data_IF_297508312720
#
_entry.id   IF_297508312720
#
_cell.length_a   1.000
_cell.length_b   1.000
_cell.length_c   1.000
_cell.angle_alpha   90.00
_cell.angle_beta   90.00
_cell.angle_gamma   90.00
#
_symmetry.space_group_name_H-M   'P 1'
#
loop_
_entity.id
_entity.type
_entity.pdbx_description
1 polymer ?
#
# COMPACT_ATOMS: atom_id res chain seq x y z
N UNK A 1 21.15 1.59 -13.70
CA UNK A 1 19.75 2.15 -14.21
C UNK A 1 19.69 2.08 -16.27
N UNK A 2 20.38 2.93 -16.48
CA UNK A 2 20.36 3.45 -18.31
C UNK A 2 21.19 1.81 -19.24
N UNK A 3 21.80 1.24 -18.26
CA UNK A 3 22.78 0.10 -18.76
C UNK A 3 22.14 -1.37 -18.66
N UNK A 4 20.97 -1.54 -17.87
CA UNK A 4 20.44 -2.89 -17.32
C UNK A 4 19.33 -3.00 -17.82
N UNK A 5 18.39 -4.35 -18.06
CA UNK A 5 17.43 -4.16 -18.74
C UNK A 5 16.30 -4.04 -17.98
N UNK A 6 15.12 -3.38 -18.51
CA UNK A 6 14.13 -3.28 -17.41
C UNK A 6 13.06 -4.35 -18.22
N UNK A 7 11.88 -3.95 -18.24
CA UNK A 7 10.55 -4.49 -19.19
C UNK A 7 10.27 -4.89 -20.42
N UNK A 8 9.72 -5.41 -21.24
CA UNK A 8 8.57 -4.78 -22.34
C UNK A 8 8.07 -3.63 -22.02
N UNK A 9 7.90 -2.39 -22.67
CA UNK A 9 6.96 -1.54 -22.41
C UNK A 9 5.80 -1.44 -23.86
N UNK A 10 4.69 -1.68 -23.35
CA UNK A 10 3.28 -1.83 -23.94
C UNK A 10 2.54 -0.33 -23.71
N UNK A 11 2.10 0.39 -24.53
CA UNK A 11 0.81 1.89 -24.34
C UNK A 11 -0.63 1.32 -24.92
N UNK A 12 -0.42 0.21 -26.21
CA UNK A 12 -1.66 0.19 -26.20
C UNK A 12 -2.56 -1.44 -26.14
N UNK A 13 -3.30 -1.55 -26.00
CA UNK A 13 -4.02 -2.59 -25.90
C UNK A 13 -3.57 -3.14 -27.06
N UNK A 14 -3.46 -4.58 -27.31
CA UNK A 14 -3.16 -5.27 -28.80
C UNK A 14 -2.43 -4.46 -29.57
N UNK A 15 -1.49 -3.76 -28.64
CA UNK A 15 -0.71 -2.75 -30.03
C UNK A 15 0.43 -4.04 -30.67
N UNK A 16 1.07 -3.09 -31.80
CA UNK A 16 2.02 -4.16 -32.75
C UNK A 16 3.61 -3.58 -31.47
N UNK A 17 3.73 -2.77 -30.85
CA UNK A 17 4.69 -2.70 -30.18
C UNK A 17 5.60 -3.78 -30.45
N UNK A 18 7.16 -3.51 -30.01
CA UNK A 18 8.14 -4.31 -30.66
C UNK A 18 8.58 -5.14 -29.14
N UNK A 19 8.48 -6.54 -29.41
CA UNK A 19 8.45 -7.60 -27.42
C UNK A 19 10.09 -6.99 -27.12
N UNK A 20 10.42 -6.29 -26.92
CA UNK A 20 12.11 -6.27 -26.94
C UNK A 20 12.23 -5.10 -25.28
N UNK A 21 12.98 -6.08 -24.55
CA UNK A 21 13.08 -5.20 -23.28
C UNK A 21 13.80 -3.92 -23.14
N UNK A 22 12.96 -3.03 -22.80
CA UNK A 22 13.63 -1.45 -22.69
C UNK A 22 14.78 -1.75 -21.21
N UNK A 23 15.60 -0.72 -21.25
CA UNK A 23 16.29 -0.65 -19.70
C UNK A 23 15.49 -0.41 -19.19
N UNK A 24 16.01 -0.90 -17.85
CA UNK A 24 15.85 -0.33 -16.71
C UNK A 24 15.40 1.30 -16.27
N UNK A 25 16.20 2.18 -16.99
CA UNK A 25 16.20 3.53 -16.79
C UNK A 25 14.23 3.77 -17.47
N UNK A 26 14.14 3.21 -18.84
CA UNK A 26 12.92 3.69 -18.98
C UNK A 26 11.81 2.55 -18.62
N UNK A 27 11.93 1.81 -18.04
CA UNK A 27 11.08 1.23 -17.38
C UNK A 27 10.41 1.79 -15.97
N UNK A 28 11.04 2.91 -15.15
CA UNK A 28 10.49 3.63 -14.27
C UNK A 28 10.26 5.14 -14.95
N UNK A 29 11.17 5.07 -16.02
CA UNK A 29 10.25 6.99 -16.81
C UNK A 29 8.96 6.29 -17.06
N UNK A 30 9.03 5.46 -17.34
CA UNK A 30 7.21 5.30 -17.64
C UNK A 30 6.42 5.42 -16.63
N UNK A 31 7.05 4.52 -15.09
CA UNK A 31 6.52 4.56 -14.39
C UNK A 31 6.12 5.44 -13.52
N UNK A 32 6.50 6.45 -13.91
CA UNK A 32 6.81 7.98 -13.59
C UNK A 32 5.81 8.87 -13.91
N UNK A 33 5.70 9.34 -15.57
CA UNK A 33 5.05 9.18 -16.39
C UNK A 33 3.41 9.31 -15.85
N UNK A 34 3.60 7.89 -16.18
CA UNK A 34 2.18 7.37 -15.38
C UNK A 34 1.45 7.65 -14.15
N UNK A 35 1.91 7.80 -13.12
CA UNK A 35 2.30 8.39 -11.90
C UNK A 35 1.76 9.40 -11.74
N UNK A 36 2.61 10.74 -12.11
CA UNK A 36 2.44 11.89 -12.49
C UNK A 36 0.88 12.44 -13.60
N UNK A 37 0.84 11.75 -14.46
CA UNK A 37 -0.12 11.94 -15.05
C UNK A 37 -1.35 11.60 -14.71
N UNK A 38 -1.45 10.65 -13.90
CA UNK A 38 -2.41 10.17 -13.01
C UNK A 38 -2.63 11.03 -11.74
N UNK A 39 -1.98 11.57 -11.34
CA UNK A 39 -1.86 12.65 -10.42
C UNK A 39 -2.98 13.63 -10.47
N UNK A 40 -2.24 14.27 -12.14
CA UNK A 40 -3.45 15.24 -11.96
C UNK A 40 -4.81 15.10 -12.52
N UNK A 41 -5.15 13.39 -13.14
CA UNK A 41 -6.53 13.59 -13.53
C UNK A 41 -7.10 13.53 -12.32
N UNK A 42 -6.59 12.61 -10.95
CA UNK A 42 -7.39 12.18 -10.32
C UNK A 42 -7.12 12.96 -8.87
N UNK A 43 -6.75 14.20 -9.00
CA UNK A 43 -6.81 15.66 -7.78
C UNK A 43 -8.00 15.53 -7.24
N UNK A 44 -7.72 16.04 -5.83
CA UNK A 44 -8.85 15.79 -5.08
C UNK A 44 -9.61 17.71 -5.56
N UNK A 45 -10.38 17.41 -5.65
CA UNK A 45 -10.93 18.98 -5.51
C UNK A 45 -10.98 19.73 -4.37
N UNK A 46 -10.46 21.21 -4.11
CA UNK A 46 -10.68 21.90 -3.13
C UNK A 46 -11.22 21.67 -2.39
N UNK A 47 -12.77 21.95 -2.00
CA UNK A 47 -14.04 21.79 -1.77
C UNK A 47 -14.11 20.26 -1.33
N UNK A 48 -13.45 19.24 -1.50
CA UNK A 48 -13.80 18.37 -0.66
C UNK A 48 -13.51 17.93 0.58
N UNK A 49 -14.98 17.25 0.88
CA UNK A 49 -15.13 17.10 2.49
C UNK A 49 -15.31 15.64 3.06
N UNK A 50 -15.29 14.73 2.04
CA UNK A 50 -15.97 13.44 2.56
C UNK A 50 -14.24 12.90 2.83
N UNK A 51 -13.91 11.45 3.64
CA UNK A 51 -13.15 10.50 3.66
C UNK A 51 -12.16 10.15 2.21
N UNK A 52 -10.58 10.05 2.57
CA UNK A 52 -9.98 9.96 1.08
C UNK A 52 -9.22 8.38 2.09
N UNK A 53 -9.43 7.69 3.48
CA UNK A 53 -9.07 6.99 4.03
C UNK A 53 -9.82 5.81 3.82
N UNK A 54 -9.11 4.73 3.60
CA UNK A 54 -10.05 3.26 3.79
C UNK A 54 -10.34 3.05 1.83
N UNK A 55 -9.64 4.24 1.15
CA UNK A 55 -9.99 3.89 -0.19
C UNK A 55 -10.10 2.18 -0.80
N UNK A 56 -11.02 2.50 -1.69
CA UNK A 56 -11.01 1.27 -2.80
C UNK A 56 -10.39 1.43 -4.22
N UNK A 57 -10.30 2.99 -4.19
CA UNK A 57 -10.46 3.41 -5.55
C UNK A 57 -9.04 4.41 -5.87
N UNK A 58 -8.16 4.65 -6.55
CA UNK A 58 -7.14 5.62 -6.47
C UNK A 58 -7.87 6.88 -6.55
N UNK A 59 -7.18 7.91 -5.50
CA UNK A 59 -6.93 9.29 -5.99
C UNK A 59 -5.81 10.15 -5.98
N UNK A 60 -5.55 11.27 -5.78
CA UNK A 60 -4.27 11.96 -5.85
C UNK A 60 -3.38 11.50 -4.77
N UNK A 61 -3.67 11.02 -4.03
CA UNK A 61 -2.49 10.86 -2.69
C UNK A 61 -1.94 8.90 -2.71
N UNK A 62 -3.17 8.71 -3.50
CA UNK A 62 -2.75 7.04 -4.20
C UNK A 62 -1.39 7.53 -4.60
N UNK A 63 -1.99 8.14 -5.89
CA UNK A 63 -0.41 8.52 -6.98
C UNK A 63 0.68 8.85 -5.92
N UNK A 64 0.86 10.01 -5.21
CA UNK A 64 1.72 10.86 -4.68
C UNK A 64 3.01 9.41 -3.50
N UNK A 65 1.85 8.82 -2.70
CA UNK A 65 1.93 7.50 -2.05
C UNK A 65 3.11 6.85 -2.80
N UNK A 66 2.76 6.46 -4.29
CA UNK A 66 3.61 5.31 -5.26
C UNK A 66 4.30 5.89 -5.87
N UNK A 67 4.08 7.24 -6.48
CA UNK A 67 5.47 8.22 -6.34
C UNK A 67 6.61 7.88 -5.43
N UNK A 68 6.15 8.43 -4.14
CA UNK A 68 7.54 8.77 -3.07
C UNK A 68 7.99 7.09 -3.15
N UNK A 69 7.09 6.41 -2.62
CA UNK A 69 8.20 4.81 -3.34
C UNK A 69 8.66 4.07 -4.22
N UNK A 70 8.36 4.53 -5.43
CA UNK A 70 9.35 4.40 -6.38
C UNK A 70 10.41 5.19 -6.52
N UNK A 71 10.22 6.54 -6.40
CA UNK A 71 11.27 7.41 -6.05
C UNK A 71 12.47 7.15 -4.87
N UNK A 72 11.95 6.65 -3.72
CA UNK A 72 12.60 6.04 -2.89
C UNK A 72 13.72 4.20 -3.14
N UNK A 73 13.02 3.54 -4.42
CA UNK A 73 13.85 2.66 -4.80
C UNK A 73 14.74 2.95 -5.95
N UNK A 74 14.80 4.52 -6.33
CA UNK A 74 15.27 4.85 -7.14
C UNK A 74 16.35 5.94 -7.02
N UNK A 75 16.52 5.98 -5.23
CA UNK A 75 17.37 6.39 -4.45
C UNK A 75 17.50 8.19 -4.81
N UNK A 76 16.07 8.86 -5.20
CA UNK A 76 15.77 9.81 -5.36
C UNK A 76 15.01 10.31 -4.08
N UNK A 77 15.57 10.58 -2.97
CA UNK A 77 15.56 10.84 -1.68
C UNK A 77 14.65 12.25 -1.82
N UNK A 78 15.05 13.35 -2.55
CA UNK A 78 14.44 14.69 -2.39
C UNK A 78 12.74 14.17 -3.15
N UNK A 79 12.76 14.00 -4.01
CA UNK A 79 11.55 12.85 -4.67
C UNK A 79 10.73 12.17 -3.51
N UNK A 80 11.08 11.35 -2.90
CA UNK A 80 10.39 10.72 -2.08
C UNK A 80 10.17 11.35 -0.84
N UNK A 81 11.11 12.53 -0.45
CA UNK A 81 10.25 13.49 0.57
C UNK A 81 9.30 14.16 0.06
N UNK A 82 9.78 14.80 -1.38
CA UNK A 82 8.52 16.05 -1.95
C UNK A 82 7.06 15.27 -1.93
N UNK A 83 7.21 13.94 -2.39
CA UNK A 83 5.57 13.34 -2.81
C UNK A 83 5.03 12.68 -1.41
N UNK A 84 6.24 11.93 -0.32
CA UNK A 84 5.53 11.45 0.86
C UNK A 84 5.09 12.55 1.49
N UNK A 85 5.37 14.10 1.70
CA UNK A 85 5.46 15.12 1.96
C UNK A 85 3.94 15.64 1.84
N UNK A 86 3.60 15.64 0.50
CA UNK A 86 2.04 15.95 0.20
C UNK A 86 0.74 15.05 0.87
N UNK A 87 1.46 13.74 0.55
CA UNK A 87 0.38 12.65 1.49
C UNK A 87 0.22 12.80 3.24
N UNK A 88 1.47 13.30 3.93
CA UNK A 88 1.59 13.60 4.89
C UNK A 88 0.96 14.84 5.82
N UNK A 89 1.18 15.54 4.73
CA UNK A 89 0.72 17.51 5.18
C UNK A 89 -0.85 17.15 4.91
N UNK A 90 -1.36 16.19 3.56
CA UNK A 90 -3.01 16.04 3.45
C UNK A 90 -3.32 16.48 4.45
N UNK A 91 -3.52 15.61 5.91
CA UNK A 91 -4.09 15.00 7.04
C UNK A 91 -5.10 14.74 6.69
N UNK A 92 -5.74 13.75 5.41
CA UNK A 92 -6.82 12.85 5.19
C UNK A 92 -6.21 11.41 5.99
N UNK A 93 -5.14 11.44 6.45
CA UNK A 93 -4.49 9.83 6.95
C UNK A 93 -4.15 10.46 8.51
N UNK A 94 -4.88 9.24 9.15
CA UNK A 94 -4.43 9.47 11.37
C UNK A 94 -4.13 8.01 11.22
N UNK A 95 -2.55 8.03 11.98
CA UNK A 95 -2.31 6.85 12.82
C UNK A 95 -2.99 6.09 13.43
N UNK A 96 -3.37 4.71 13.18
CA UNK A 96 -3.92 3.71 14.24
C UNK A 96 -3.53 3.66 15.39
N UNK A 97 -4.11 3.56 16.75
CA UNK A 97 -3.90 4.08 18.26
C UNK A 97 -4.07 2.38 18.59
N UNK A 98 -2.78 1.91 18.94
CA UNK A 98 -2.38 0.24 19.97
C UNK A 98 -3.08 0.63 21.00
N UNK A 99 -3.08 2.30 21.39
CA UNK A 99 -4.05 2.28 23.08
C UNK A 99 -5.23 3.05 22.88
N UNK A 100 -6.15 2.65 21.60
CA UNK A 100 -7.52 3.01 21.81
C UNK A 100 -8.56 1.86 20.98
N UNK A 101 -9.74 2.04 21.33
CA UNK A 101 -10.67 0.71 20.69
C UNK A 101 -11.98 1.76 20.56
N UNK A 102 -11.88 2.54 19.37
CA UNK A 102 -12.63 3.46 18.86
C UNK A 102 -13.36 2.90 17.60
N UNK A 103 -13.00 2.15 17.28
CA UNK A 103 -14.05 0.93 16.24
C UNK A 103 -14.96 -0.58 16.88
N UNK A 104 -14.58 -0.83 18.05
CA UNK A 104 -14.58 -1.98 18.58
C UNK A 104 -14.00 -1.80 20.21
N UNK A 105 -14.74 -3.13 21.15
CA UNK A 105 -14.30 -3.16 22.54
C UNK A 105 -13.76 -4.62 22.04
N UNK A 106 -13.20 -4.96 21.14
CA UNK A 106 -12.91 -6.47 21.35
C UNK A 106 -10.93 -6.37 20.71
N UNK A 107 -11.10 -5.44 19.97
CA UNK A 107 -9.70 -5.33 19.55
C UNK A 107 -9.12 -4.10 19.73
N UNK A 108 -7.66 -3.71 19.99
CA UNK A 108 -7.41 -1.99 19.57
C UNK A 108 -7.48 -1.97 18.27
N UNK A 109 -7.70 -0.16 17.80
CA UNK A 109 -7.92 0.23 16.77
C UNK A 109 -6.36 -0.25 15.70
N UNK A 110 -5.11 -0.36 16.37
CA UNK A 110 -4.54 -0.73 15.36
C UNK A 110 -4.30 -2.28 14.77
N UNK A 111 -4.77 -3.47 15.78
CA UNK A 111 -5.20 -4.91 15.88
C UNK A 111 -6.46 -4.38 14.39
N UNK A 112 -7.40 -3.57 14.64
CA UNK A 112 -8.36 -3.70 13.96
C UNK A 112 -8.36 -3.77 12.36
N UNK A 113 -6.93 -3.03 11.62
CA UNK A 113 -6.57 -2.81 10.69
C UNK A 113 -6.34 -4.90 10.20
N UNK A 114 -5.45 -5.14 10.54
CA UNK A 114 -5.36 -6.46 10.64
C UNK A 114 -6.40 -7.45 10.54
N UNK A 115 -7.38 -7.07 11.31
CA UNK A 115 -8.45 -8.34 11.92
C UNK A 115 -9.94 -7.97 10.93
N UNK A 116 -10.08 -6.90 10.40
CA UNK A 116 -10.99 -6.74 9.75
C UNK A 116 -10.79 -5.63 8.49
N UNK A 117 -9.44 -5.49 8.03
CA UNK A 117 -9.21 -4.88 6.84
C UNK A 117 -9.50 -3.50 6.47
N UNK A 118 -10.03 -2.19 7.88
CA UNK A 118 -10.14 -0.89 7.82
C UNK A 118 -9.60 -0.20 8.78
N UNK A 119 -9.35 1.13 8.32
CA UNK A 119 -8.35 2.07 8.98
C UNK A 119 -8.25 3.60 8.48
N UNK A 120 -8.10 4.22 9.26
CA UNK A 120 -7.74 6.07 8.84
C UNK A 120 -6.65 5.85 8.15
N UNK A 121 -5.79 4.75 8.66
CA UNK A 121 -4.10 4.93 8.32
C UNK A 121 -4.24 4.48 7.19
N UNK A 122 -5.42 3.53 6.23
CA UNK A 122 -5.31 3.20 4.90
C UNK A 122 -5.13 4.27 3.58
N UNK A 123 -4.30 4.31 2.94
CA UNK A 123 -4.22 5.61 2.07
C UNK A 123 -5.14 4.55 0.72
N UNK A 124 -4.86 3.03 0.48
CA UNK A 124 -6.10 2.44 -0.89
C UNK A 124 -5.95 0.99 -0.23
N UNK A 125 -6.79 0.34 -0.10
CA UNK A 125 -6.85 -1.25 -0.31
C UNK A 125 -7.73 -1.51 -1.70
N UNK A 126 -7.01 -2.91 -1.77
CA UNK A 126 -8.38 -3.93 -2.04
C UNK A 126 -9.22 -4.35 -1.79
N UNK A 127 -10.55 -3.90 -2.40
CA UNK A 127 -11.58 -3.97 -1.97
C UNK A 127 -12.43 -5.68 -2.29
N UNK A 128 -13.04 -5.76 -1.36
CA UNK A 128 -13.77 -6.68 -0.69
C UNK A 128 -15.35 -6.63 -0.26
N UNK A 129 -16.13 -7.25 -0.91
CA UNK A 129 -17.70 -7.45 -0.40
C UNK A 129 -18.23 -8.93 -0.33
N UNK A 130 -18.64 -8.68 0.54
CA UNK A 130 -19.25 -10.34 1.18
C UNK A 130 -19.79 -11.35 -0.27
N UNK A 131 -19.77 -10.67 -1.48
CA UNK A 131 -20.62 -11.48 -2.80
C UNK A 131 -19.24 -11.11 -3.69
N UNK A 132 -18.65 -10.39 -3.56
CA UNK A 132 -17.08 -9.72 -4.47
C UNK A 132 -15.71 -10.14 -3.63
N UNK A 133 -15.46 -11.00 -3.59
CA UNK A 133 -13.89 -11.41 -2.72
C UNK A 133 -13.27 -12.33 -3.54
N UNK A 134 -12.17 -12.19 -4.15
CA UNK A 134 -11.42 -13.18 -4.90
C UNK A 134 -10.83 -13.69 -4.19
N UNK A 135 -9.26 -14.45 -4.33
CA UNK A 135 -9.30 -16.17 -3.77
C UNK A 135 -8.83 -15.40 -1.79
N UNK A 136 -8.94 -16.02 -1.20
CA UNK A 136 -8.34 -15.82 0.36
C UNK A 136 -7.31 -15.24 0.44
N UNK A 137 -7.01 -13.71 0.32
CA UNK A 137 -5.86 -13.39 0.20
C UNK A 137 -5.08 -13.38 1.44
N UNK A 138 -3.94 -13.61 1.59
CA UNK A 138 -3.18 -14.00 2.95
C UNK A 138 -3.38 -15.16 3.88
N UNK A 139 -3.78 -16.15 3.01
CA UNK A 139 -4.03 -17.68 3.61
C UNK A 139 -3.06 -18.34 3.77
N UNK A 140 -1.84 -17.85 3.11
CA UNK A 140 -0.47 -18.79 3.23
C UNK A 140 -0.07 -18.18 4.52
N UNK A 141 -0.11 -16.70 5.31
CA UNK A 141 0.27 -16.42 6.69
C UNK A 141 -0.32 -16.82 7.88
N UNK A 142 -1.32 -17.24 7.68
CA UNK A 142 -2.56 -17.50 8.85
C UNK A 142 -3.32 -18.38 8.70
N UNK A 143 -3.66 -19.14 7.89
CA UNK A 143 -4.52 -20.55 7.25
C UNK A 143 -5.56 -21.11 8.97
N UNK A 144 -6.43 -20.02 9.16
CA UNK A 144 -7.07 -20.46 10.64
C UNK A 144 -8.15 -21.16 10.04
N UNK A 145 -8.34 -22.24 10.11
CA UNK A 145 -9.63 -22.95 9.95
C UNK A 145 -10.75 -22.97 11.16
N UNK A 146 -11.08 -22.53 12.42
CA UNK A 146 -11.81 -22.06 13.17
C UNK A 146 -11.42 -23.17 14.54
N UNK A 147 -10.16 -23.85 14.30
CA UNK A 147 -9.62 -24.96 15.09
C UNK A 147 -8.15 -24.78 15.14
N UNK A 148 -6.94 -24.87 14.30
CA UNK A 148 -6.02 -24.21 14.18
C UNK A 148 -5.23 -23.71 13.64
N UNK A 149 -4.78 -22.88 13.29
CA UNK A 149 -3.20 -21.91 12.73
C UNK A 149 -2.63 -22.78 11.86
N UNK A 150 -2.26 -23.02 10.38
CA UNK A 150 -1.66 -23.80 9.78
C UNK A 150 -1.26 -23.05 8.65
N UNK A 151 0.07 -21.87 8.94
CA UNK A 151 0.21 -20.68 7.97
C UNK A 151 1.53 -21.76 7.41
N UNK A 152 1.83 -21.28 5.99
CA UNK A 152 2.64 -21.60 4.91
C UNK A 152 4.09 -20.91 5.32
N UNK A 153 4.04 -19.54 6.15
CA UNK A 153 5.15 -18.68 6.40
C UNK A 153 4.76 -17.60 7.60
N UNK A 154 6.26 -18.03 8.46
CA UNK A 154 6.05 -17.74 9.41
C UNK A 154 7.17 -17.02 10.24
N UNK A 155 7.20 -15.95 10.68
CA UNK A 155 8.30 -14.94 11.25
C UNK A 155 9.25 -15.77 11.62
N UNK A 156 10.78 -15.45 11.41
CA UNK A 156 11.63 -15.99 11.80
C UNK A 156 11.75 -15.45 13.61
N UNK A 157 12.30 -16.15 14.28
CA UNK A 157 12.68 -15.75 15.72
C UNK A 157 13.02 -14.39 16.04
N UNK A 158 14.33 -14.16 15.34
CA UNK A 158 14.86 -12.56 15.32
C UNK A 158 14.11 -11.47 14.93
N UNK A 159 13.09 -11.71 14.33
CA UNK A 159 11.51 -10.80 13.69
C UNK A 159 11.05 -10.41 14.46
N UNK A 160 10.53 -11.27 15.78
CA UNK A 160 9.88 -11.08 16.45
C UNK A 160 10.63 -10.70 17.96
N UNK A 161 11.81 -11.41 18.00
CA UNK A 161 12.79 -10.14 18.78
C UNK A 161 13.23 -8.94 18.81
N UNK A 162 12.87 -8.36 17.09
CA UNK A 162 13.22 -6.94 17.08
C UNK A 162 11.91 -6.47 17.64
N UNK A 163 11.15 -6.36 17.96
CA UNK A 163 10.17 -5.99 19.18
C UNK A 163 10.48 -5.96 20.89
N UNK A 164 10.10 -4.22 21.18
CA UNK A 164 9.93 -4.34 22.44
C UNK A 164 8.78 -5.24 22.82
N UNK A 165 9.36 -5.47 24.35
CA UNK A 165 8.09 -6.04 25.23
C UNK A 165 7.03 -5.30 25.33
N UNK A 166 6.81 -4.21 24.84
CA UNK A 166 5.96 -3.20 25.40
C UNK A 166 5.33 -3.07 24.07
N UNK A 167 5.51 -3.55 22.53
CA UNK A 167 5.33 -2.90 21.95
C UNK A 167 4.55 -3.75 21.13
N UNK A 168 2.78 -3.14 20.65
CA UNK A 168 2.06 -3.64 20.39
C UNK A 168 1.62 -4.01 18.71
N UNK A 169 2.40 -4.13 18.29
CA UNK A 169 3.07 -4.56 16.66
C UNK A 169 3.12 -5.55 16.07
N UNK A 170 3.71 -6.46 17.14
CA UNK A 170 3.87 -7.96 17.30
C UNK A 170 2.67 -8.94 17.66
N UNK A 171 1.88 -8.64 18.33
CA UNK A 171 0.81 -9.76 18.75
C UNK A 171 -0.61 -8.86 18.03
N UNK A 172 -0.48 -8.03 17.03
CA UNK A 172 -1.31 -7.27 16.14
C UNK A 172 -1.08 -7.59 14.79
N UNK A 173 0.13 -8.31 14.53
CA UNK A 173 0.36 -8.60 13.13
C UNK A 173 0.56 -10.28 13.04
N UNK A 174 1.23 -11.07 14.09
CA UNK A 174 1.41 -12.24 14.01
C UNK A 174 0.58 -13.12 15.03
#
# INVERSE_FOLDING_TARGET
AAKELGVVLTEHYYGNEPQKRASLKESYEFVLRDLDKAAEYLKVDEDFTGSLYNEIFFNEYTCHALRARVSLYMHKYDDAIKYASKVIGSKYYTLEKASSNTYTNQVNDYKYIWTYGDSREAIWKVGFTVNSYGGALGTIFDNYNYVTYRPDYVPETWVINSFDSNDLRAAAIF
#
